data_IF_718663537682
#
_entry.id   IF_718663537682
#
_cell.length_a   1.000
_cell.length_b   1.000
_cell.length_c   1.000
_cell.angle_alpha   90.00
_cell.angle_beta   90.00
_cell.angle_gamma   90.00
#
_symmetry.space_group_name_H-M   'P 1'
#
loop_
_entity.id
_entity.type
_entity.pdbx_description
1 polymer ?
#
# COMPACT_ATOMS: atom_id res chain seq x y z
N UNK A 1 3.55 -14.93 1.64
CA UNK A 1 2.99 -14.67 0.40
C UNK A 1 4.24 -15.70 -0.46
N UNK A 2 4.63 -16.87 -0.80
CA UNK A 2 5.26 -17.71 -1.17
C UNK A 2 4.43 -18.55 -1.54
N UNK A 3 3.07 -19.16 -0.48
CA UNK A 3 2.59 -20.33 -1.03
C UNK A 3 1.11 -19.86 -1.86
N UNK A 4 0.47 -18.61 -2.00
CA UNK A 4 -0.93 -18.39 -2.48
C UNK A 4 -0.25 -18.18 -4.01
N UNK A 5 0.50 -17.36 -4.64
CA UNK A 5 0.54 -17.18 -5.73
C UNK A 5 1.54 -18.22 -6.56
N UNK A 6 2.39 -19.13 -6.05
CA UNK A 6 2.42 -20.05 -5.86
C UNK A 6 1.50 -21.32 -6.68
N UNK A 7 0.66 -21.25 -5.87
CA UNK A 7 -1.15 -21.94 -6.38
C UNK A 7 -1.82 -21.88 -7.50
N UNK A 8 -1.42 -20.51 -8.03
CA UNK A 8 -2.25 -19.22 -8.98
C UNK A 8 -1.56 -20.05 -10.39
N UNK A 9 -0.21 -20.43 -10.14
CA UNK A 9 0.34 -20.97 -11.57
C UNK A 9 0.13 -22.38 -11.78
N UNK A 10 -0.62 -22.95 -11.02
CA UNK A 10 -0.76 -24.48 -11.38
C UNK A 10 -1.86 -24.65 -12.04
N UNK A 11 -2.72 -23.76 -12.80
CA UNK A 11 -4.01 -23.80 -13.25
C UNK A 11 -3.72 -23.20 -14.31
N UNK A 12 -4.01 -24.02 -15.83
CA UNK A 12 -3.73 -23.04 -16.85
C UNK A 12 -5.11 -21.83 -17.29
N UNK A 13 -6.10 -22.07 -16.67
CA UNK A 13 -7.21 -21.51 -16.52
C UNK A 13 -6.72 -19.79 -16.18
N UNK A 14 -5.99 -19.57 -15.18
CA UNK A 14 -5.81 -18.61 -14.47
C UNK A 14 -4.40 -17.65 -14.79
N UNK A 15 -3.77 -19.05 -15.44
CA UNK A 15 -2.42 -18.13 -16.11
C UNK A 15 -3.26 -17.35 -17.77
N UNK A 16 -4.29 -17.98 -18.21
CA UNK A 16 -4.86 -17.56 -19.47
C UNK A 16 -5.67 -16.23 -19.47
N UNK A 17 -5.97 -16.34 -17.89
CA UNK A 17 -7.16 -15.22 -17.50
C UNK A 17 -5.92 -14.03 -17.51
N UNK A 18 -5.30 -14.45 -16.34
CA UNK A 18 -3.93 -13.14 -16.36
C UNK A 18 -3.29 -12.71 -17.66
N UNK A 19 -3.00 -13.36 -18.51
CA UNK A 19 -2.64 -13.26 -20.25
C UNK A 19 -3.23 -12.36 -20.91
N UNK A 20 -4.85 -12.16 -19.99
CA UNK A 20 -5.40 -11.29 -21.35
C UNK A 20 -5.83 -9.89 -20.35
N UNK A 21 -5.90 -9.92 -18.89
CA UNK A 21 -6.00 -8.65 -18.20
C UNK A 21 -4.29 -7.71 -18.23
N UNK A 22 -3.34 -8.62 -18.50
CA UNK A 22 -2.13 -8.11 -18.37
C UNK A 22 -1.74 -7.95 -19.90
N UNK A 23 -0.68 -6.76 -20.72
CA UNK A 23 -0.04 -6.94 -21.99
C UNK A 23 1.15 -6.88 -21.86
N UNK A 24 1.65 -7.17 -20.46
CA UNK A 24 3.11 -7.18 -20.40
C UNK A 24 3.19 -8.50 -19.70
N UNK A 25 4.76 -9.26 -19.83
CA UNK A 25 5.12 -10.33 -19.06
C UNK A 25 4.81 -9.93 -17.30
N UNK A 26 3.95 -10.23 -17.22
CA UNK A 26 3.26 -10.22 -15.45
C UNK A 26 4.60 -11.39 -14.59
N UNK A 27 5.03 -12.49 -15.41
CA UNK A 27 5.64 -13.76 -14.97
C UNK A 27 6.76 -12.56 -14.11
N UNK A 28 7.72 -11.82 -15.50
CA UNK A 28 8.89 -11.23 -14.59
C UNK A 28 8.72 -10.40 -13.28
N UNK A 29 7.47 -9.83 -13.22
CA UNK A 29 7.17 -9.71 -11.76
C UNK A 29 7.25 -10.68 -10.58
N UNK A 30 6.57 -11.59 -11.08
CA UNK A 30 6.91 -12.94 -10.01
C UNK A 30 8.37 -13.66 -9.88
N UNK A 31 9.05 -13.34 -10.79
CA UNK A 31 10.36 -13.80 -10.76
C UNK A 31 11.39 -12.62 -10.19
N UNK A 32 11.09 -11.72 -10.30
CA UNK A 32 11.96 -10.45 -9.32
C UNK A 32 11.69 -10.65 -7.69
N UNK A 33 10.24 -10.73 -7.64
CA UNK A 33 9.61 -11.19 -6.29
C UNK A 33 10.10 -11.92 -5.55
N UNK A 34 10.92 -13.09 -6.29
CA UNK A 34 11.69 -14.03 -5.06
C UNK A 34 12.91 -13.01 -4.99
N UNK A 35 13.58 -12.72 -5.22
CA UNK A 35 14.61 -11.58 -4.86
C UNK A 35 14.17 -10.92 -3.19
N UNK A 36 14.80 -11.00 -2.58
CA UNK A 36 14.43 -9.75 -1.33
C UNK A 36 14.90 -8.49 -1.55
N UNK A 37 15.72 -8.54 -2.42
CA UNK A 37 16.47 -7.21 -2.66
C UNK A 37 16.11 -6.90 -3.92
N UNK A 38 15.12 -7.39 -4.58
CA UNK A 38 15.41 -6.59 -5.83
C UNK A 38 14.85 -5.54 -6.31
N UNK A 39 14.06 -4.78 -4.92
CA UNK A 39 13.49 -3.38 -4.81
C UNK A 39 14.30 -2.44 -4.23
N UNK A 40 14.94 -1.35 -4.19
CA UNK A 40 15.72 -0.61 -3.78
C UNK A 40 15.12 -0.16 -2.29
N UNK A 41 15.28 -0.91 -1.50
CA UNK A 41 14.04 -0.46 -0.62
C UNK A 41 15.10 0.26 0.64
N UNK A 42 16.39 0.33 0.57
CA UNK A 42 17.40 1.45 0.98
C UNK A 42 17.36 2.52 0.77
N UNK A 43 16.62 2.93 -0.44
CA UNK A 43 16.76 3.82 -0.83
C UNK A 43 15.22 4.89 -0.80
N UNK A 44 14.05 4.00 0.06
CA UNK A 44 12.94 4.51 0.17
C UNK A 44 12.52 4.20 1.72
N UNK A 45 13.47 3.66 2.67
CA UNK A 45 13.63 2.97 4.62
C UNK A 45 12.88 4.30 4.93
N UNK A 46 13.36 5.37 4.66
CA UNK A 46 13.29 6.82 5.38
C UNK A 46 12.34 7.97 5.12
N UNK A 47 12.24 8.96 5.50
CA UNK A 47 11.62 10.18 5.17
C UNK A 47 11.99 11.25 5.25
N UNK A 48 13.34 11.15 5.54
CA UNK A 48 14.20 12.79 5.04
C UNK A 48 14.24 12.85 3.86
N UNK A 49 14.00 14.43 3.80
CA UNK A 49 13.52 15.10 2.56
C UNK A 49 12.43 15.38 2.58
N UNK A 50 11.56 14.65 2.98
CA UNK A 50 9.94 15.01 3.18
C UNK A 50 9.76 15.80 3.80
N UNK A 51 9.74 17.32 3.23
CA UNK A 51 8.85 18.34 4.36
C UNK A 51 7.60 18.48 4.40
N UNK A 52 6.24 17.91 3.64
CA UNK A 52 5.52 18.79 3.19
C UNK A 52 4.63 17.53 4.16
N UNK A 53 3.15 18.36 4.32
CA UNK A 53 2.20 17.10 5.44
C UNK A 53 1.64 16.40 4.50
N UNK A 54 1.95 14.93 4.92
CA UNK A 54 1.42 13.66 4.36
C UNK A 54 0.52 13.13 5.60
N UNK A 55 -0.82 12.47 5.00
CA UNK A 55 -1.31 11.63 5.36
C UNK A 55 -1.20 10.17 4.97
N UNK A 56 -0.49 9.37 6.10
CA UNK A 56 -0.82 7.45 5.89
C UNK A 56 -1.98 7.38 6.18
N UNK A 57 -2.33 6.51 4.99
CA UNK A 57 -3.73 5.94 5.49
C UNK A 57 -3.86 4.25 4.98
N UNK A 58 -4.40 3.41 6.03
CA UNK A 58 -4.16 2.00 5.72
C UNK A 58 -5.78 1.23 6.68
N UNK A 59 -6.01 0.02 5.60
CA UNK A 59 -6.69 -0.67 6.22
C UNK A 59 -6.66 -1.59 7.90
N UNK A 60 -7.59 -1.04 8.43
CA UNK A 60 -7.24 -2.43 9.89
C UNK A 60 -7.25 -4.25 9.64
N UNK A 61 -7.78 -4.55 8.74
CA UNK A 61 -7.10 -5.74 8.20
C UNK A 61 -6.21 -6.00 7.23
N UNK A 62 -5.00 -5.07 7.29
CA UNK A 62 -3.87 -4.83 6.58
C UNK A 62 -2.81 -4.56 8.06
N UNK A 63 -2.28 -5.79 8.65
CA UNK A 63 -1.73 -6.11 9.41
C UNK A 63 -0.29 -5.63 9.52
N UNK A 64 0.41 -5.79 8.33
CA UNK A 64 1.68 -5.48 7.96
C UNK A 64 1.85 -4.07 7.53
N UNK A 65 0.85 -3.27 6.87
CA UNK A 65 0.47 -1.95 7.24
C UNK A 65 0.04 -1.02 7.87
N UNK A 66 -0.20 -1.35 9.02
CA UNK A 66 -0.80 -0.83 10.14
C UNK A 66 0.13 -0.60 11.23
N UNK A 67 1.54 -1.52 11.19
CA UNK A 67 2.72 -1.09 11.52
C UNK A 67 2.89 0.25 11.11
N UNK A 68 2.74 0.58 9.99
CA UNK A 68 3.47 1.73 9.27
C UNK A 68 3.22 2.81 10.06
N UNK A 69 1.20 2.55 10.52
CA UNK A 69 0.55 3.94 11.08
C UNK A 69 1.17 4.30 12.47
N UNK A 70 2.38 3.23 12.97
CA UNK A 70 2.63 3.88 14.61
C UNK A 70 3.80 3.95 13.70
N UNK A 71 4.72 3.73 13.18
CA UNK A 71 6.06 4.12 12.94
C UNK A 71 6.25 5.18 12.52
N UNK A 72 5.88 5.65 10.67
CA UNK A 72 5.84 6.78 10.42
C UNK A 72 5.75 8.20 11.39
N UNK A 73 4.28 8.31 11.95
CA UNK A 73 4.66 9.62 12.87
C UNK A 73 5.98 9.49 14.02
N UNK A 74 6.14 8.25 14.91
CA UNK A 74 7.67 8.70 15.49
C UNK A 74 8.52 9.31 14.74
N UNK A 75 9.06 9.03 13.02
CA UNK A 75 10.26 9.08 12.86
C UNK A 75 9.88 10.97 12.20
N UNK A 76 8.87 11.49 11.78
CA UNK A 76 8.62 12.57 11.32
C UNK A 76 7.30 13.62 11.92
N UNK A 77 7.31 14.35 12.41
CA UNK A 77 5.87 15.13 13.02
C UNK A 77 4.64 16.15 12.30
N UNK A 78 5.07 15.88 10.56
CA UNK A 78 4.60 16.14 9.87
C UNK A 78 3.75 15.07 9.22
N UNK A 79 3.32 13.72 10.08
CA UNK A 79 2.74 12.73 9.33
C UNK A 79 1.36 12.76 10.26
N UNK A 80 0.68 12.69 9.52
CA UNK A 80 -0.61 12.46 10.24
C UNK A 80 -1.42 10.88 9.84
N UNK A 81 -2.52 9.92 10.54
CA UNK A 81 -2.26 8.56 10.42
C UNK A 81 -3.42 8.60 10.21
N UNK A 82 -4.25 7.43 9.74
CA UNK A 82 -5.43 6.61 9.99
C UNK A 82 -5.53 5.91 9.57
N UNK A 83 -6.00 4.81 10.76
CA UNK A 83 -6.61 3.36 10.36
C UNK A 83 -7.93 3.13 10.52
N UNK A 84 -8.41 2.57 8.98
CA UNK A 84 -9.82 2.99 8.22
C UNK A 84 -9.95 1.48 8.89
N UNK A 85 -11.06 1.46 9.27
CA UNK A 85 -11.94 0.24 10.44
C UNK A 85 -12.82 -0.76 9.10
N UNK A 86 -12.48 -2.01 9.08
CA UNK A 86 -13.42 -3.08 8.45
C UNK A 86 -13.20 -2.37 6.56
N UNK A 87 -12.06 -1.95 6.50
CA UNK A 87 -10.95 -2.12 5.80
C UNK A 87 -9.67 -2.89 5.70
N UNK A 88 -9.15 -3.50 4.39
CA UNK A 88 -8.05 -3.95 3.96
C UNK A 88 -6.99 -3.63 3.09
N UNK A 89 -6.44 -3.30 2.28
CA UNK A 89 -5.27 -2.93 1.30
C UNK A 89 -6.15 -2.03 0.56
N UNK A 90 -7.41 -1.87 -0.42
CA UNK A 90 -8.18 -1.07 -1.29
C UNK A 90 -8.83 -0.34 -0.59
N UNK A 91 -8.68 0.26 0.76
CA UNK A 91 -9.10 1.09 2.14
C UNK A 91 -10.51 2.16 1.37
N UNK A 92 -10.26 2.52 0.14
CA UNK A 92 -11.15 3.75 -0.70
C UNK A 92 -12.30 2.94 -1.33
N UNK A 93 -12.25 1.99 -1.95
CA UNK A 93 -13.26 0.56 -2.18
C UNK A 93 -13.63 0.05 -0.94
N UNK A 94 -13.05 -0.46 0.05
CA UNK A 94 -13.52 -1.21 1.04
C UNK A 94 -14.68 -0.37 1.88
N UNK A 95 -14.00 1.57 2.12
CA UNK A 95 -14.65 2.35 3.39
C UNK A 95 -14.31 3.82 2.42
N UNK A 96 -15.20 3.69 1.24
CA UNK A 96 -15.05 5.01 0.15
C UNK A 96 -15.24 6.25 1.30
N UNK A 97 -16.51 6.11 2.06
CA UNK A 97 -16.82 6.92 3.26
C UNK A 97 -16.21 7.84 3.98
N UNK A 98 -15.30 7.21 4.57
CA UNK A 98 -14.41 6.94 5.37
C UNK A 98 -12.99 8.00 5.07
N UNK A 99 -12.99 7.13 4.04
CA UNK A 99 -11.00 7.41 3.29
C UNK A 99 -11.82 9.34 2.74
N UNK A 100 -12.82 9.10 2.08
CA UNK A 100 -12.81 10.57 1.63
C UNK A 100 -12.86 11.84 2.47
N UNK A 101 -13.68 11.47 3.75
CA UNK A 101 -13.75 12.06 4.90
C UNK A 101 -12.66 12.50 5.72
N UNK A 102 -11.55 11.67 6.01
CA UNK A 102 -10.38 11.64 6.19
C UNK A 102 -9.42 12.83 5.44
N UNK A 103 -9.34 12.34 4.33
CA UNK A 103 -8.98 12.96 3.17
C UNK A 103 -9.63 14.42 3.18
N UNK A 104 -10.60 14.26 2.92
CA UNK A 104 -11.27 16.02 2.86
C UNK A 104 -10.74 16.76 4.45
N UNK A 105 -10.45 16.44 5.21
CA UNK A 105 -10.34 16.86 6.81
C UNK A 105 -8.91 16.92 6.21
N UNK A 106 -7.60 16.32 6.04
CA UNK A 106 -6.35 16.81 5.58
C UNK A 106 -6.35 17.82 5.15
N UNK A 107 -7.51 17.74 3.72
CA UNK A 107 -6.65 18.71 2.92
C UNK A 107 -7.13 19.89 3.49
N UNK A 108 -8.55 20.09 3.41
CA UNK A 108 -8.65 21.84 4.53
C UNK A 108 -7.78 22.04 5.76
N UNK A 109 -7.37 21.25 6.42
CA UNK A 109 -6.56 21.25 7.87
C UNK A 109 -5.21 22.36 7.12
N UNK A 110 -4.90 21.39 5.92
CA UNK A 110 -3.33 22.20 5.10
C UNK A 110 -3.35 23.51 4.43
N UNK A 111 -5.04 23.85 4.43
CA UNK A 111 -4.86 25.39 3.56
C UNK A 111 -4.99 26.15 4.71
N UNK A 112 -5.05 26.37 5.67
CA UNK A 112 -5.32 26.81 6.55
C UNK A 112 -3.68 27.55 7.40
N UNK A 113 -2.65 27.13 6.72
CA UNK A 113 -1.60 27.42 7.13
C UNK A 113 -0.60 28.73 6.21
#
# INVERSE_FOLDING_TARGET
>A
MKTALLKMIIHEESVKYVNRVHRSDWKQFLFMGRNEEWYPFEETKDLVGIACPVVFMVGEGNKDETKGAIMYPLMKENIHVSIIPFAGHLIHSDQPKIYTKVLELFINKGDKV
#
